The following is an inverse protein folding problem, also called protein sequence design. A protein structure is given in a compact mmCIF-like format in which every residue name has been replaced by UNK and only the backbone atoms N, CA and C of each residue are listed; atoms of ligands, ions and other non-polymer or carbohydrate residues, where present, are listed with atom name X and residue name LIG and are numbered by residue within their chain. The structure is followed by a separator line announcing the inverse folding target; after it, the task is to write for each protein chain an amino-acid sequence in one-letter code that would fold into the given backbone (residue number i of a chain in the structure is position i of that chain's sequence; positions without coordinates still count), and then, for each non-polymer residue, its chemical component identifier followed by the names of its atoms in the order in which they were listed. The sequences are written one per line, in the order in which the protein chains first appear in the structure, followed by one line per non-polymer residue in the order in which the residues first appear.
data_IF_830846416463
#
_entry.id   IF_830846416463
#
_cell.length_a   1.000
_cell.length_b   1.000
_cell.length_c   1.000
_cell.angle_alpha   90.00
_cell.angle_beta   90.00
_cell.angle_gamma   90.00
#
_symmetry.space_group_name_H-M   'P 1'
#
loop_
_entity.id
_entity.type
_entity.pdbx_description
1 polymer ?
#
# COMPACT_ATOMS: atom_id res chain seq x y z
N UNK A 1 -14.58 -6.13 -5.14
CA UNK A 1 -13.99 -4.87 -5.29
C UNK A 1 -14.19 -4.68 -6.79
N UNK A 2 -12.55 -4.69 -7.00
CA UNK A 2 -12.23 -4.70 -7.92
C UNK A 2 -12.64 -5.17 -9.51
N UNK A 3 -12.99 -6.44 -9.32
CA UNK A 3 -13.94 -7.14 -10.12
C UNK A 3 -15.20 -6.58 -10.41
N UNK A 4 -15.60 -6.50 -9.13
CA UNK A 4 -17.48 -5.81 -9.71
C UNK A 4 -17.29 -4.09 -10.04
N UNK A 5 -16.14 -3.42 -10.21
CA UNK A 5 -15.66 -2.12 -10.75
C UNK A 5 -15.22 -2.35 -12.03
N UNK A 6 -15.00 -3.72 -12.84
CA UNK A 6 -14.32 -4.10 -13.81
C UNK A 6 -12.60 -3.17 -13.87
N UNK A 7 -12.45 -3.31 -12.50
CA UNK A 7 -10.80 -2.44 -12.20
C UNK A 7 -9.74 -3.90 -12.50
N UNK A 8 -8.82 -3.82 -13.51
CA UNK A 8 -7.74 -4.74 -13.21
C UNK A 8 -6.59 -4.44 -11.99
N UNK A 9 -5.61 -5.44 -11.69
CA UNK A 9 -4.74 -4.90 -11.03
C UNK A 9 -3.75 -3.72 -11.24
N UNK A 10 -3.02 -4.11 -12.23
CA UNK A 10 -2.43 -2.74 -12.58
C UNK A 10 -3.01 -1.53 -12.10
N UNK A 11 -4.08 -1.28 -12.06
CA UNK A 11 -4.34 0.04 -11.49
C UNK A 11 -4.79 0.22 -10.12
N UNK A 12 -4.42 -0.86 -9.44
CA UNK A 12 -4.89 -0.94 -7.87
C UNK A 12 -3.33 -0.62 -7.09
N UNK A 13 -3.61 0.37 -6.07
CA UNK A 13 -2.39 0.51 -5.08
C UNK A 13 -3.11 0.16 -3.69
N UNK A 14 -2.73 -0.44 -3.14
CA UNK A 14 -2.65 -0.48 -1.68
C UNK A 14 -1.79 -0.13 -0.52
N UNK A 15 -2.43 0.70 0.48
CA UNK A 15 -1.39 1.25 1.63
C UNK A 15 -1.66 0.33 2.85
N UNK A 16 -0.98 -0.19 3.25
CA UNK A 16 -0.97 -1.06 5.06
C UNK A 16 0.48 -0.56 5.88
N UNK A 17 0.02 -0.94 7.04
CA UNK A 17 0.97 -0.83 8.34
C UNK A 17 1.20 -2.35 9.41
N UNK A 18 0.23 -2.85 8.98
CA UNK A 18 0.08 -4.33 10.01
C UNK A 18 0.25 -5.27 9.29
N UNK A 19 0.27 -6.67 9.97
CA UNK A 19 0.26 -8.10 9.21
C UNK A 19 -1.26 -8.48 8.20
N UNK A 20 -2.04 -7.78 8.71
CA UNK A 20 -3.46 -8.02 8.08
C UNK A 20 -3.38 -7.15 6.93
N UNK A 21 -2.37 -7.02 6.33
CA UNK A 21 -2.51 -5.91 5.13
C UNK A 21 -1.57 -6.36 3.98
N UNK A 22 -0.65 -7.59 4.71
CA UNK A 22 -0.22 -8.62 3.78
C UNK A 22 -0.99 -8.74 2.28
N UNK A 23 -1.74 -9.52 2.49
CA UNK A 23 -2.54 -9.99 1.62
C UNK A 23 -2.89 -8.90 0.35
N UNK A 24 -3.48 -7.98 0.95
CA UNK A 24 -3.63 -6.51 0.02
C UNK A 24 -2.58 -5.86 -0.51
N UNK A 25 -1.16 -5.71 0.09
CA UNK A 25 0.23 -5.17 -0.18
C UNK A 25 0.72 -6.29 -1.28
N UNK A 26 0.54 -7.30 -0.98
CA UNK A 26 1.42 -8.46 -2.28
C UNK A 26 -0.08 -8.59 -3.56
N UNK A 27 -1.28 -8.31 -3.30
CA UNK A 27 -2.22 -8.47 -4.70
C UNK A 27 -2.38 -6.82 -5.20
N UNK A 28 -1.96 -6.02 -4.62
CA UNK A 28 -1.52 -4.73 -5.53
C UNK A 28 -0.58 -4.91 -6.76
N UNK A 29 -0.95 -4.04 -7.77
CA UNK A 29 0.11 -3.42 -8.40
C UNK A 29 1.41 -2.61 -8.09
N UNK A 30 0.44 -1.83 -7.06
CA UNK A 30 1.54 -0.86 -6.29
C UNK A 30 1.40 -1.19 -4.42
N UNK A 31 2.22 -2.25 -3.86
CA UNK A 31 2.04 -2.19 -2.03
C UNK A 31 3.29 -1.02 -2.23
N UNK A 32 2.04 -0.47 -0.98
CA UNK A 32 2.92 0.63 -0.18
C UNK A 32 2.48 0.37 1.32
N UNK A 33 4.18 0.17 2.33
CA UNK A 33 3.86 0.34 3.80
C UNK A 33 4.44 1.59 4.10
N UNK A 34 3.44 1.93 5.33
CA UNK A 34 3.77 2.87 6.40
C UNK A 34 5.01 2.78 7.03
N UNK A 35 5.83 3.94 7.18
CA UNK A 35 6.91 4.17 8.10
C UNK A 35 6.89 3.20 9.45
N UNK A 36 6.18 3.81 9.65
CA UNK A 36 5.72 3.08 11.23
C UNK A 36 5.00 1.64 10.58
N UNK A 37 5.08 0.94 9.76
CA UNK A 37 4.58 -0.45 9.57
C UNK A 37 5.33 -1.66 10.33
N UNK A 38 4.94 -2.38 10.51
CA UNK A 38 5.57 -4.23 10.77
C UNK A 38 6.47 -4.43 9.98
N UNK A 39 7.46 -5.40 10.29
CA UNK A 39 8.84 -5.23 9.07
C UNK A 39 8.00 -6.26 8.18
N UNK A 40 7.39 -7.17 8.07
CA UNK A 40 6.80 -8.25 7.34
C UNK A 40 5.73 -7.40 5.90
N UNK A 41 5.36 -6.06 6.38
CA UNK A 41 4.57 -5.35 5.41
C UNK A 41 5.67 -4.56 4.42
N UNK A 42 6.74 -4.23 5.32
CA UNK A 42 8.05 -3.28 4.70
C UNK A 42 8.82 -4.00 3.66
N UNK A 43 8.63 -5.84 4.09
CA UNK A 43 9.44 -6.95 3.08
C UNK A 43 8.78 -6.93 1.82
N UNK A 44 7.72 -6.82 1.74
CA UNK A 44 6.75 -7.41 0.45
C UNK A 44 6.03 -6.16 -0.19
N UNK A 45 6.21 -4.66 0.73
CA UNK A 45 6.18 -3.66 0.15
C UNK A 45 7.07 -2.99 -1.25
N UNK A 46 6.16 -2.63 -2.04
CA UNK A 46 7.02 -2.02 -3.64
C UNK A 46 7.32 -0.29 -3.38
N UNK A 47 6.94 0.28 -1.66
CA UNK A 47 7.57 1.44 -1.42
C UNK A 47 6.69 2.01 0.19
N UNK A 48 8.05 2.12 0.82
CA UNK A 48 7.57 2.72 2.08
C UNK A 48 7.50 3.88 2.11
N UNK A 49 6.34 4.42 2.64
CA UNK A 49 5.92 5.90 3.03
C UNK A 49 6.65 6.56 4.14
N UNK A 50 5.66 7.97 4.78
CA UNK A 50 6.41 8.17 6.25
C UNK A 50 5.83 7.45 6.76
N UNK A 51 5.64 7.75 7.97
CA UNK A 51 4.37 7.32 9.54
C UNK A 51 3.18 7.71 8.68
N UNK A 52 1.96 7.63 9.64
CA UNK A 52 0.78 7.92 9.78
C UNK A 52 0.59 9.30 10.33
N UNK A 53 1.75 10.00 11.30
CA UNK A 53 1.77 11.53 11.89
C UNK A 53 2.22 12.29 10.73
N UNK A 54 2.93 11.59 9.82
CA UNK A 54 3.46 12.67 8.95
C UNK A 54 3.46 12.39 7.39
N UNK A 55 1.69 12.42 7.79
CA UNK A 55 0.95 12.44 6.54
C UNK A 55 1.47 11.15 5.05
N UNK A 56 2.02 10.31 5.67
CA UNK A 56 2.54 8.81 5.07
C UNK A 56 1.47 8.64 3.27
N UNK A 57 0.37 8.46 3.91
CA UNK A 57 -0.80 8.22 2.68
C UNK A 57 -0.86 9.63 1.60
N UNK A 58 -1.19 10.87 2.47
CA UNK A 58 -1.19 12.14 1.32
C UNK A 58 -0.11 11.77 0.69
N UNK A 59 1.50 11.84 1.20
CA UNK A 59 2.60 11.46 0.43
C UNK A 59 3.04 10.30 -0.55
N UNK A 60 2.32 8.77 -0.17
CA UNK A 60 2.04 7.75 -1.19
C UNK A 60 1.09 8.08 -2.14
N UNK A 61 -0.10 8.62 -2.19
CA UNK A 61 -1.07 9.00 -3.35
C UNK A 61 -0.39 10.25 -3.99
N UNK A 62 0.06 11.49 -3.67
CA UNK A 62 0.84 12.12 -4.70
C UNK A 62 2.32 11.81 -5.31
N UNK A 63 2.92 10.40 -4.57
CA UNK A 63 4.12 9.97 -5.69
C UNK A 63 3.30 9.18 -6.66
N UNK A 64 2.43 8.54 -6.81
CA UNK A 64 1.74 7.54 -8.04
C UNK A 64 0.54 8.03 -8.39
N UNK A 65 0.32 9.27 -8.21
CA UNK A 65 -1.07 9.91 -8.88
C UNK A 65 -0.33 10.91 -10.48
#
# INVERSE_FOLDING_TARGET
MADHLGITRDKIMCIGDHNNDLAMIEFAAVGVAMGNAEQGVKDIAQFITATNEQDGVAIAINKFL
#
